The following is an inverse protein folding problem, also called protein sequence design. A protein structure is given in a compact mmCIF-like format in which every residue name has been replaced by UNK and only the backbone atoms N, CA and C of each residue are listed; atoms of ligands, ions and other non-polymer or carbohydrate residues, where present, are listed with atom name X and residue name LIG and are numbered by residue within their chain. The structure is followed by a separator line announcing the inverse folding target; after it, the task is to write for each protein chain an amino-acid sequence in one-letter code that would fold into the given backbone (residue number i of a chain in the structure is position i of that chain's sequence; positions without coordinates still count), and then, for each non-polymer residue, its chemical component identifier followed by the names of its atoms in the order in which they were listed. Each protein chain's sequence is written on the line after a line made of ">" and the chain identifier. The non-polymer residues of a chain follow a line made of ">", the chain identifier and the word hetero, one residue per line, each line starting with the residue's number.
data_IF_985407923895
#
_entry.id   IF_985407923895
#
_cell.length_a   1.000
_cell.length_b   1.000
_cell.length_c   1.000
_cell.angle_alpha   90.00
_cell.angle_beta   90.00
_cell.angle_gamma   90.00
#
_symmetry.space_group_name_H-M   'P 1'
#
loop_
_entity.id
_entity.type
_entity.pdbx_description
1 polymer ?
#
# COMPACT_ATOMS: atom_id res chain seq x y z
N UNK A 1 -2.76 38.65 28.36
CA UNK A 1 -1.97 37.51 28.12
C UNK A 1 -2.59 36.72 28.65
N UNK A 2 -3.28 35.40 27.34
CA UNK A 2 -4.05 34.35 27.70
C UNK A 2 -2.90 33.11 28.09
N UNK A 3 -2.78 32.50 28.96
CA UNK A 3 -1.89 31.32 29.13
C UNK A 3 -2.58 30.48 28.36
N UNK A 4 -2.16 29.73 27.24
CA UNK A 4 -2.57 29.32 26.04
C UNK A 4 -2.44 28.11 26.78
N UNK A 5 -3.33 27.23 27.53
CA UNK A 5 -3.76 25.26 28.04
C UNK A 5 -3.15 25.13 27.17
N UNK A 6 -1.74 24.23 27.51
CA UNK A 6 -1.22 23.29 26.81
C UNK A 6 -2.15 21.74 27.51
N UNK A 7 -3.05 21.54 26.49
CA UNK A 7 -3.98 20.31 26.44
C UNK A 7 -3.01 19.03 26.44
N UNK A 8 -2.37 18.72 27.51
CA UNK A 8 -1.92 17.41 27.94
C UNK A 8 -2.66 16.43 27.23
N UNK A 9 -2.68 16.39 26.30
CA UNK A 9 -3.30 15.07 25.30
C UNK A 9 -2.78 13.27 26.04
N UNK A 10 -3.05 12.84 27.05
CA UNK A 10 -2.82 11.73 27.64
C UNK A 10 -2.67 10.75 26.46
N UNK A 11 -1.68 10.07 26.01
CA UNK A 11 -1.62 8.89 25.48
C UNK A 11 -3.07 7.61 26.08
N UNK A 12 -3.88 7.79 24.93
CA UNK A 12 -4.76 6.47 25.16
C UNK A 12 -4.44 5.31 25.81
N UNK A 13 -4.70 4.14 26.66
CA UNK A 13 -4.37 2.95 26.38
C UNK A 13 -4.10 2.29 25.13
N UNK A 14 -3.25 1.43 25.31
CA UNK A 14 -3.06 0.73 23.87
C UNK A 14 -2.28 -0.46 24.43
N UNK A 15 -2.02 -1.66 23.54
CA UNK A 15 -1.31 -3.04 23.72
C UNK A 15 -0.61 -3.37 22.15
N UNK A 16 0.39 -3.96 22.52
CA UNK A 16 0.76 -4.28 21.22
C UNK A 16 0.87 -5.57 21.15
N UNK A 17 0.82 -5.81 19.81
CA UNK A 17 0.55 -7.35 19.57
C UNK A 17 2.63 -7.72 19.64
N UNK A 18 2.66 -8.93 19.93
CA UNK A 18 3.96 -10.18 19.84
C UNK A 18 4.61 -9.15 18.46
N UNK A 19 5.93 -9.73 18.37
CA UNK A 19 6.56 -9.70 17.13
C UNK A 19 6.08 -8.31 16.41
N UNK A 20 5.72 -7.51 16.72
CA UNK A 20 5.68 -6.15 15.76
C UNK A 20 4.04 -6.30 14.82
N UNK A 21 3.53 -7.39 15.47
CA UNK A 21 2.49 -7.62 14.27
C UNK A 21 1.37 -6.73 14.36
N UNK A 22 1.27 -5.77 15.48
CA UNK A 22 0.14 -4.26 15.37
C UNK A 22 0.05 -3.69 16.99
N UNK A 23 -0.84 -3.59 16.95
CA UNK A 23 -1.09 -2.31 17.92
C UNK A 23 -2.62 -2.24 18.27
N UNK A 24 -3.25 -2.59 19.18
CA UNK A 24 -4.72 -2.10 19.75
C UNK A 24 -4.39 -0.48 20.39
N UNK A 25 -5.25 0.32 20.34
CA UNK A 25 -5.33 1.80 20.51
C UNK A 25 -6.53 2.33 20.45
N UNK A 26 -7.04 2.66 21.48
CA UNK A 26 -8.61 2.92 22.02
C UNK A 26 -9.98 1.97 21.12
N UNK A 27 -10.24 2.42 19.92
CA UNK A 27 -11.37 1.81 19.21
C UNK A 27 -10.48 1.25 18.01
N UNK A 28 -9.47 1.67 17.36
CA UNK A 28 -8.48 0.98 16.62
C UNK A 28 -7.73 0.06 16.87
N UNK A 29 -7.92 -1.77 16.30
CA UNK A 29 -6.95 -2.73 15.99
C UNK A 29 -6.27 -2.78 14.74
N UNK A 30 -4.74 -2.13 14.90
CA UNK A 30 -4.18 -2.20 13.48
C UNK A 30 -2.80 -3.34 13.47
N UNK A 31 -3.05 -4.44 12.55
CA UNK A 31 -2.72 -5.74 11.92
C UNK A 31 -1.50 -5.41 11.32
N UNK A 32 -0.76 -6.12 11.46
CA UNK A 32 0.79 -6.23 9.99
C UNK A 32 0.56 -8.31 10.02
N UNK A 33 -0.05 -8.47 8.54
CA UNK A 33 1.11 -9.29 8.21
C UNK A 33 1.52 -9.33 7.18
N UNK A 34 2.84 -10.30 7.39
CA UNK A 34 4.28 -10.48 6.44
C UNK A 34 4.19 -11.93 6.08
N UNK A 35 4.80 -12.34 5.13
CA UNK A 35 4.96 -13.39 4.76
C UNK A 35 6.17 -13.00 3.19
N UNK A 36 5.95 -14.64 3.07
CA UNK A 36 7.02 -14.34 1.38
C UNK A 36 6.71 -14.19 0.51
N UNK A 37 7.47 -13.81 -0.82
CA UNK A 37 6.61 -13.43 -2.12
C UNK A 37 5.75 -14.80 -2.64
N UNK A 38 5.10 -14.55 -3.61
CA UNK A 38 4.29 -15.71 -3.73
C UNK A 38 5.49 -16.90 -4.22
N UNK A 39 4.92 -17.76 -4.40
CA UNK A 39 5.31 -19.05 -4.97
C UNK A 39 4.78 -18.91 -6.51
N UNK A 40 5.52 -19.98 -7.52
CA UNK A 40 5.00 -19.95 -8.77
C UNK A 40 3.35 -20.46 -8.80
N UNK A 41 3.04 -21.10 -8.15
CA UNK A 41 1.60 -21.33 -8.27
C UNK A 41 0.77 -20.28 -8.21
N UNK A 42 1.21 -19.54 -7.04
CA UNK A 42 0.42 -18.39 -6.27
C UNK A 42 0.44 -17.22 -7.60
N UNK A 43 1.55 -17.05 -8.88
CA UNK A 43 2.39 -16.14 -9.51
C UNK A 43 0.98 -16.26 -10.79
N UNK A 44 0.84 -17.82 -11.32
CA UNK A 44 0.12 -17.97 -12.43
C UNK A 44 -1.46 -17.85 -11.88
N UNK A 45 -1.93 -18.26 -10.96
CA UNK A 45 -3.45 -18.13 -10.44
C UNK A 45 -3.24 -16.29 -10.84
N UNK A 46 -3.01 -15.52 -10.12
CA UNK A 46 -2.95 -14.06 -9.91
C UNK A 46 -2.63 -13.42 -11.49
N UNK A 47 -1.52 -13.72 -12.47
CA UNK A 47 -1.69 -13.16 -13.63
C UNK A 47 -3.10 -13.48 -14.32
N UNK A 48 -3.46 -14.84 -14.18
CA UNK A 48 -4.64 -15.89 -14.84
C UNK A 48 -5.71 -14.52 -14.43
N UNK A 49 -6.32 -14.48 -12.97
CA UNK A 49 -7.08 -12.78 -12.41
C UNK A 49 -6.79 -11.60 -12.68
N UNK A 50 -5.83 -11.09 -12.95
CA UNK A 50 -5.00 -10.01 -13.41
C UNK A 50 -5.05 -9.46 -14.65
N UNK A 51 -4.92 -10.35 -16.04
CA UNK A 51 -4.68 -10.46 -17.13
C UNK A 51 -3.48 -9.51 -17.23
N UNK A 52 -2.50 -10.01 -16.18
CA UNK A 52 -1.13 -8.83 -15.78
C UNK A 52 0.09 -9.94 -15.64
N UNK A 53 1.25 -9.64 -16.36
CA UNK A 53 2.53 -10.33 -16.17
C UNK A 53 3.02 -9.72 -14.57
N UNK A 54 2.76 -10.94 -13.46
CA UNK A 54 3.55 -9.89 -12.05
C UNK A 54 4.99 -9.05 -12.20
N UNK A 55 4.82 -8.33 -11.23
CA UNK A 55 6.20 -7.84 -10.47
C UNK A 55 7.32 -8.90 -10.16
N UNK A 56 8.30 -9.35 -10.33
CA UNK A 56 9.12 -10.13 -10.04
C UNK A 56 9.16 -10.51 -8.40
N UNK A 57 8.84 -9.26 -7.27
CA UNK A 57 8.66 -9.53 -6.24
C UNK A 57 7.40 -9.37 -5.69
N UNK A 58 6.33 -10.58 -5.24
CA UNK A 58 4.91 -9.90 -5.54
C UNK A 58 4.79 -10.29 -3.26
N UNK A 59 4.61 -9.54 -2.68
CA UNK A 59 4.45 -9.92 -1.19
C UNK A 59 2.79 -10.06 -1.04
N UNK A 60 2.38 -11.60 -1.75
CA UNK A 60 0.88 -11.30 -1.78
C UNK A 60 0.17 -11.81 -0.32
N UNK A 61 1.31 -11.70 0.99
CA UNK A 61 0.09 -11.95 2.21
C UNK A 61 0.65 -10.98 2.89
N UNK A 62 1.30 -9.92 2.36
CA UNK A 62 1.47 -8.68 3.17
C UNK A 62 0.51 -7.58 3.60
N UNK A 63 0.14 -7.74 4.36
CA UNK A 63 -1.16 -6.64 4.58
C UNK A 63 -1.14 -5.46 5.94
N UNK A 64 -1.44 -5.07 5.53
CA UNK A 64 -1.31 -3.45 6.88
C UNK A 64 -2.91 -3.58 7.23
N UNK A 65 -3.55 -3.48 8.27
CA UNK A 65 -5.18 -3.52 8.72
C UNK A 65 -5.49 -3.01 9.24
N UNK A 66 -6.36 -2.01 9.44
CA UNK A 66 -7.19 -1.34 10.42
C UNK A 66 -8.45 -1.43 10.48
N UNK A 67 -9.02 -1.82 11.66
CA UNK A 67 -10.11 -1.79 12.09
C UNK A 67 -10.37 -0.80 12.84
N UNK A 68 -11.71 0.00 12.91
CA UNK A 68 -12.28 0.75 13.46
C UNK A 68 -13.84 0.24 14.04
N UNK A 69 -13.73 -0.23 15.76
CA UNK A 69 -14.85 -0.59 16.17
C UNK A 69 -15.39 -1.93 15.76
N UNK A 70 -14.45 -2.76 15.28
CA UNK A 70 -15.01 -3.72 14.70
C UNK A 70 -16.20 -3.56 13.22
N UNK A 71 -16.32 -2.37 12.68
CA UNK A 71 -17.46 -2.12 11.22
C UNK A 71 -17.02 -1.54 10.58
N UNK A 72 -15.88 -0.87 10.65
CA UNK A 72 -14.89 -0.22 9.56
C UNK A 72 -13.46 -0.51 8.87
N UNK A 73 -13.13 -1.59 8.28
CA UNK A 73 -12.34 -1.71 7.91
C UNK A 73 -10.89 -0.91 6.48
N UNK A 74 -10.28 -1.14 6.94
CA UNK A 74 -9.59 -0.33 5.44
C UNK A 74 -7.77 -0.94 5.77
N UNK A 75 -7.27 -1.53 4.49
CA UNK A 75 -6.30 -2.08 4.90
C UNK A 75 -5.62 -1.83 3.18
N UNK A 76 -3.93 -2.36 3.14
CA UNK A 76 -3.45 -2.12 1.89
C UNK A 76 -2.97 -3.78 1.70
N UNK A 77 -2.97 -3.74 0.02
CA UNK A 77 -2.90 -5.07 -0.33
C UNK A 77 -1.45 -4.93 -1.45
N UNK A 78 -1.48 -5.83 -2.08
CA UNK A 78 -0.39 -6.29 -3.30
C UNK A 78 -1.67 -6.83 -4.37
N UNK A 79 -2.72 -7.14 -4.35
CA UNK A 79 -3.40 -7.75 -4.92
C UNK A 79 -3.96 -6.66 -5.54
N UNK A 80 -5.02 -5.64 -4.50
CA UNK A 80 -5.72 -4.78 -5.27
C UNK A 80 -4.75 -3.69 -5.66
N UNK A 81 -3.71 -3.33 -5.55
CA UNK A 81 -2.64 -2.61 -5.71
C UNK A 81 -2.69 -3.30 -7.24
N UNK A 82 -2.52 -4.26 -7.75
CA UNK A 82 -2.03 -4.87 -8.86
C UNK A 82 -3.19 -4.53 -9.91
N UNK A 83 -4.56 -4.82 -9.19
CA UNK A 83 -5.92 -4.53 -9.87
C UNK A 83 -6.11 -3.26 -10.24
N UNK A 84 -5.57 -2.15 -9.77
CA UNK A 84 -5.71 -1.00 -10.60
C UNK A 84 -4.40 -0.57 -11.12
N UNK A 85 -3.59 -1.48 -11.85
CA UNK A 85 -2.80 -1.27 -12.49
C UNK A 85 -2.88 -0.49 -13.88
N UNK A 86 -2.66 0.71 -14.71
CA UNK A 86 -3.03 1.50 -15.58
C UNK A 86 -2.85 0.93 -16.82
N UNK A 87 -3.77 0.26 -17.54
CA UNK A 87 -3.98 -0.14 -18.85
C UNK A 87 -3.46 0.78 -19.70
N UNK A 88 -3.79 2.22 -19.23
CA UNK A 88 -3.84 3.17 -20.59
C UNK A 88 -2.39 3.25 -20.46
N UNK A 89 -1.71 2.92 -21.83
CA UNK A 89 -0.11 3.80 -22.02
C UNK A 89 0.20 5.20 -21.86
N UNK A 90 0.93 5.26 -20.96
CA UNK A 90 0.92 6.40 -20.59
C UNK A 90 2.38 6.94 -21.69
N UNK A 91 2.71 8.58 -21.84
CA UNK A 91 3.15 8.51 -22.36
C UNK A 91 5.51 7.73 -22.02
N UNK A 92 5.09 7.36 -20.82
CA UNK A 92 6.19 6.82 -19.79
C UNK A 92 6.35 5.34 -20.01
N UNK A 93 6.99 5.30 -21.20
CA UNK A 93 7.45 3.49 -21.64
C UNK A 93 8.99 2.94 -20.88
N UNK A 94 9.29 2.09 -20.35
CA UNK A 94 10.42 1.11 -20.44
C UNK A 94 10.82 0.95 -21.87
N UNK A 95 11.95 0.62 -21.97
CA UNK A 95 12.75 0.42 -23.24
C UNK A 95 12.58 -1.23 -23.47
N UNK A 96 12.89 -2.04 -21.96
CA UNK A 96 12.33 -3.08 -22.35
C UNK A 96 10.72 -3.97 -22.81
N UNK A 97 9.94 -2.80 -22.81
CA UNK A 97 8.25 -2.85 -22.82
C UNK A 97 8.51 -3.73 -24.56
N UNK A 98 9.03 -3.03 -25.28
CA UNK A 98 9.07 -2.71 -27.34
C UNK A 98 9.15 -4.28 -27.05
N UNK A 99 9.90 -5.18 -26.46
CA UNK A 99 10.74 -6.35 -26.36
C UNK A 99 9.40 -7.46 -26.15
N UNK A 100 9.03 -6.60 -25.25
CA UNK A 100 7.80 -7.85 -24.85
C UNK A 100 6.68 -7.94 -25.37
N UNK A 101 6.53 -6.89 -25.85
CA UNK A 101 5.61 -6.52 -26.92
C UNK A 101 5.71 -7.00 -28.31
N UNK A 102 7.34 -6.97 -28.43
CA UNK A 102 7.26 -7.47 -29.51
C UNK A 102 7.34 -9.45 -29.44
N UNK A 103 7.88 -10.10 -28.71
CA UNK A 103 7.27 -11.30 -28.16
C UNK A 103 5.98 -11.85 -27.93
N UNK A 104 5.04 -10.74 -27.38
CA UNK A 104 3.61 -11.56 -27.26
C UNK A 104 3.13 -10.78 -28.47
N UNK A 105 3.66 -10.24 -29.55
CA UNK A 105 2.58 -9.69 -30.81
C UNK A 105 2.42 -11.18 -31.53
N UNK A 106 3.47 -12.08 -31.53
CA UNK A 106 3.34 -13.67 -31.72
C UNK A 106 2.31 -14.72 -31.45
N UNK A 107 1.83 -14.42 -30.24
CA UNK A 107 1.04 -15.45 -29.18
C UNK A 107 -0.31 -14.56 -29.07
N UNK A 108 -1.51 -14.41 -28.96
CA UNK A 108 -2.54 -13.72 -28.76
C UNK A 108 -2.47 -13.77 -27.44
N UNK A 109 -1.78 -12.49 -26.46
CA UNK A 109 -1.07 -12.93 -25.32
C UNK A 109 -2.17 -12.32 -24.45
N UNK A 110 -3.21 -12.01 -23.63
CA UNK A 110 -4.07 -11.27 -22.82
C UNK A 110 -3.30 -10.38 -22.10
N UNK A 111 -1.93 -10.42 -21.88
CA UNK A 111 -1.05 -9.39 -21.33
C UNK A 111 -0.51 -8.47 -21.80
N UNK A 112 -0.64 -7.96 -23.52
CA UNK A 112 -0.94 -7.29 -24.04
C UNK A 112 -0.71 -5.57 -23.43
N UNK A 113 -1.78 -5.25 -22.68
CA UNK A 113 -2.14 -4.02 -22.41
C UNK A 113 -1.84 -3.11 -21.17
N UNK A 114 -0.50 -3.18 -21.29
CA UNK A 114 -0.17 -2.03 -20.06
C UNK A 114 1.48 -1.96 -19.98
N UNK A 115 1.92 -0.38 -19.30
CA UNK A 115 3.08 -0.12 -19.49
C UNK A 115 4.51 -0.64 -19.43
N UNK A 116 4.11 -1.89 -18.49
CA UNK A 116 5.52 -2.30 -17.76
C UNK A 116 6.53 -1.41 -16.92
N UNK A 117 5.42 -0.91 -16.40
CA UNK A 117 6.03 0.17 -15.29
C UNK A 117 5.32 -0.38 -13.65
N UNK A 118 4.14 -1.11 -13.55
CA UNK A 118 3.54 -1.38 -12.89
C UNK A 118 2.54 -0.10 -11.80
N UNK A 119 2.69 1.25 -13.10
CA UNK A 119 1.83 2.13 -12.19
C UNK A 119 0.39 2.09 -11.74
N UNK A 120 0.41 2.46 -10.45
CA UNK A 120 -0.87 2.11 -9.71
C UNK A 120 -1.68 3.19 -9.25
N UNK A 121 -2.85 3.87 -9.01
CA UNK A 121 -3.51 4.81 -8.37
C UNK A 121 -4.25 4.19 -7.26
N UNK A 122 -4.28 2.61 -6.18
CA UNK A 122 -4.74 2.29 -5.26
C UNK A 122 -4.02 3.28 -4.23
N UNK A 123 -5.31 3.94 -3.22
CA UNK A 123 -5.78 4.22 -1.98
C UNK A 123 -5.52 3.47 -1.12
N UNK A 124 -5.75 2.28 -1.41
CA UNK A 124 -6.51 1.55 -0.04
C UNK A 124 -7.64 0.59 -0.33
N UNK A 125 -7.68 -0.24 0.46
CA UNK A 125 -9.29 -0.98 0.01
C UNK A 125 -9.97 -0.85 1.52
N UNK A 126 -11.59 -0.05 1.54
CA UNK A 126 -12.03 0.79 2.09
C UNK A 126 -13.46 -0.31 2.40
N UNK A 127 -13.90 -1.20 3.78
CA UNK A 127 -14.68 -1.70 4.03
C UNK A 127 -15.64 -1.31 5.00
N UNK A 128 -16.96 -0.90 5.08
CA UNK A 128 -17.92 -0.88 5.92
C UNK A 128 -19.02 -2.15 6.06
N UNK A 129 -19.33 -2.42 7.33
CA UNK A 129 -19.61 -3.97 7.73
C UNK A 129 -19.39 -4.92 6.83
N UNK A 130 -17.93 -5.06 6.47
CA UNK A 130 -17.63 -6.55 5.11
C UNK A 130 -17.69 -5.99 3.69
N UNK A 131 -18.61 -5.08 3.40
CA UNK A 131 -19.02 -4.49 2.20
C UNK A 131 -18.24 -3.09 0.87
N UNK A 132 -16.94 -3.60 0.35
CA UNK A 132 -16.47 -2.80 -0.18
C UNK A 132 -17.01 -1.16 -0.37
N UNK A 133 -16.36 -0.27 -0.47
CA UNK A 133 -17.13 1.14 0.22
C UNK A 133 -16.11 2.66 -0.14
N UNK A 134 -16.71 3.02 -1.78
CA UNK A 134 -16.09 4.11 -2.40
C UNK A 134 -15.44 5.38 -1.04
N UNK A 135 -14.44 5.57 -1.43
CA UNK A 135 -14.66 7.16 -0.10
C UNK A 135 -15.31 7.90 -0.70
N UNK A 136 -15.67 9.05 -0.31
CA UNK A 136 -15.98 10.16 -0.83
C UNK A 136 -14.64 11.28 -0.27
N UNK A 137 -14.03 11.77 -1.55
CA UNK A 137 -13.27 12.80 -1.37
C UNK A 137 -12.91 14.14 0.11
N UNK A 138 -12.28 14.21 0.56
CA UNK A 138 -12.22 15.00 1.37
C UNK A 138 -11.83 16.63 0.97
N UNK A 139 -12.26 17.23 1.27
CA UNK A 139 -11.83 18.82 1.50
C UNK A 139 -10.26 19.13 2.43
N UNK A 140 -10.36 17.92 3.12
CA UNK A 140 -9.53 18.70 4.14
C UNK A 140 -8.19 18.37 3.72
N UNK A 141 -7.65 19.04 3.68
CA UNK A 141 -5.65 18.81 3.47
C UNK A 141 -5.28 17.91 4.56
N UNK A 142 -4.18 17.53 4.35
CA UNK A 142 -3.60 17.00 5.76
C UNK A 142 -2.22 18.08 6.04
N UNK A 143 -2.36 18.14 7.82
CA UNK A 143 -1.81 19.10 8.82
C UNK A 143 -0.55 19.11 8.66
N UNK A 144 0.42 19.30 7.57
CA UNK A 144 1.47 19.77 7.59
C UNK A 144 1.98 19.84 8.51
N UNK A 145 1.31 20.75 9.97
CA UNK A 145 2.34 21.08 11.52
C UNK A 145 2.97 19.47 11.78
N UNK A 146 1.89 18.67 12.40
CA UNK A 146 1.73 17.22 12.72
C UNK A 146 2.63 16.77 12.15
N UNK A 147 3.08 16.46 10.84
CA UNK A 147 4.45 16.14 10.32
C UNK A 147 5.58 16.30 10.48
N UNK A 148 5.51 17.50 11.39
CA UNK A 148 7.14 18.05 11.40
C UNK A 148 7.43 18.30 12.99
N UNK A 149 6.18 17.40 13.96
CA UNK A 149 6.80 17.22 15.25
C UNK A 149 7.97 16.17 15.56
N UNK A 150 8.41 16.58 16.84
CA UNK A 150 9.51 15.91 16.88
C UNK A 150 9.50 15.55 18.80
N UNK A 151 8.53 16.37 19.13
CA UNK A 151 8.16 16.17 20.42
C UNK A 151 7.33 15.45 21.30
N UNK A 152 7.09 14.23 20.25
CA UNK A 152 5.66 13.36 20.58
C UNK A 152 6.59 11.74 20.36
N UNK A 153 6.52 11.25 21.24
CA UNK A 153 7.24 9.36 21.10
C UNK A 153 6.41 8.70 19.96
N UNK A 154 7.31 7.78 19.19
CA UNK A 154 7.19 6.97 18.31
C UNK A 154 6.74 5.54 19.12
N UNK A 155 5.24 5.30 18.85
CA UNK A 155 4.60 4.01 19.60
C UNK A 155 4.78 2.90 18.78
N UNK A 156 4.73 3.45 17.23
CA UNK A 156 4.71 1.49 16.00
C UNK A 156 5.23 2.28 14.72
N UNK A 157 5.98 1.54 14.06
CA UNK A 157 6.52 1.67 13.13
C UNK A 157 6.48 0.58 12.42
N UNK A 158 6.44 0.18 11.38
CA UNK A 158 5.67 -0.50 10.42
C UNK A 158 6.07 -0.18 8.76
N UNK A 159 6.77 -0.92 8.24
CA UNK A 159 7.21 -0.49 6.83
C UNK A 159 6.91 -2.26 6.19
N UNK A 160 6.25 -1.97 4.67
CA UNK A 160 5.40 -3.32 4.17
C UNK A 160 5.61 -3.11 2.85
N UNK A 161 6.94 -3.94 1.51
CA UNK A 161 6.72 -4.11 0.57
C UNK A 161 5.33 -4.77 0.25
N UNK A 162 4.86 -4.30 -0.92
CA UNK A 162 3.38 -4.91 -1.64
C UNK A 162 3.68 -6.00 -2.96
N UNK A 163 4.75 -5.09 -3.66
CA UNK A 163 5.58 -5.61 -4.52
C UNK A 163 6.47 -4.31 -4.98
N UNK A 164 7.36 -5.33 -6.56
CA UNK A 164 8.73 -4.96 -6.56
C UNK A 164 9.15 -5.41 -7.76
N UNK A 165 9.16 -4.63 -8.80
CA UNK A 165 9.88 -5.18 -9.99
C UNK A 165 11.65 -4.55 -10.68
N UNK A 166 12.36 -5.38 -11.01
CA UNK A 166 13.65 -4.13 -11.09
C UNK A 166 13.54 -4.45 -12.54
N UNK A 167 12.71 -4.11 -13.29
CA UNK A 167 12.38 -3.63 -14.74
C UNK A 167 13.87 -4.40 -15.93
N UNK A 168 13.99 -5.27 -15.83
CA UNK A 168 15.34 -6.15 -16.45
C UNK A 168 16.50 -5.41 -16.11
N UNK A 169 16.37 -5.04 -15.18
CA UNK A 169 18.09 -4.33 -14.90
C UNK A 169 17.91 -2.79 -15.19
N UNK A 170 16.72 -2.36 -15.84
CA UNK A 170 16.28 -0.91 -16.40
C UNK A 170 15.81 0.32 -15.30
N UNK A 171 15.65 -0.34 -13.94
CA UNK A 171 15.02 0.55 -13.35
C UNK A 171 14.51 -0.39 -12.05
N UNK A 172 13.45 0.80 -11.50
CA UNK A 172 12.75 0.03 -10.55
C UNK A 172 11.26 0.70 -10.39
N UNK A 173 10.31 -0.35 -10.16
CA UNK A 173 9.07 -0.11 -9.96
C UNK A 173 8.40 -0.96 -8.40
N UNK A 174 8.18 0.10 -7.53
CA UNK A 174 7.53 -0.69 -6.24
C UNK A 174 6.56 -0.02 -5.54
N UNK A 175 5.82 -0.75 -4.77
CA UNK A 175 4.88 -0.19 -3.96
C UNK A 175 4.80 -0.96 -2.77
N UNK A 176 5.07 0.09 -2.02
CA UNK A 176 5.43 0.03 -0.06
C UNK A 176 3.94 1.08 0.37
N UNK A 177 3.66 0.36 1.80
CA UNK A 177 3.38 1.16 2.89
C UNK A 177 3.92 0.99 4.20
N UNK A 178 3.76 2.18 4.50
CA UNK A 178 4.60 2.54 5.66
C UNK A 178 3.55 3.13 6.66
N UNK A 179 3.31 3.21 8.17
CA UNK A 179 2.54 3.66 8.89
C UNK A 179 4.10 3.83 10.26
N UNK A 180 3.33 5.27 10.47
CA UNK A 180 3.78 5.57 11.57
C UNK A 180 3.07 6.04 12.92
N UNK A 181 2.93 5.54 13.75
CA UNK A 181 1.90 5.36 14.66
C UNK A 181 2.60 6.16 15.80
N UNK A 182 2.14 7.26 16.82
CA UNK A 182 2.55 8.19 17.80
C UNK A 182 1.26 8.40 18.52
N UNK A 183 1.73 8.78 20.25
CA UNK A 183 0.78 8.83 21.01
C UNK A 183 -0.72 9.50 20.71
N UNK A 184 -0.37 10.62 19.56
CA UNK A 184 -1.34 11.00 19.51
C UNK A 184 -2.13 11.64 18.02
N UNK A 185 -1.57 10.85 17.06
CA UNK A 185 -1.78 10.98 15.53
C UNK A 185 -0.56 9.44 14.97
N UNK A 186 -1.63 9.22 13.90
CA UNK A 186 -0.90 8.03 12.98
C UNK A 186 -0.83 8.78 11.77
N UNK A 187 0.24 8.52 10.73
CA UNK A 187 0.42 8.61 9.20
C UNK A 187 0.76 7.87 8.38
N UNK A 188 0.05 7.15 7.63
CA UNK A 188 0.19 6.29 6.91
C UNK A 188 0.75 7.04 5.11
N UNK A 189 1.62 6.34 4.59
CA UNK A 189 2.52 6.60 3.44
C UNK A 189 2.53 5.40 2.39
N UNK A 190 0.77 5.68 1.82
CA UNK A 190 1.56 4.11 0.38
C UNK A 190 2.08 4.81 -0.68
N UNK A 191 3.43 4.80 -0.87
CA UNK A 191 3.79 5.07 -1.88
C UNK A 191 4.25 3.70 -3.28
N UNK A 192 4.10 4.45 -4.06
CA UNK A 192 4.41 3.71 -5.54
C UNK A 192 5.96 4.60 -5.78
N UNK A 193 6.64 4.03 -6.25
CA UNK A 193 7.82 4.71 -6.23
C UNK A 193 8.59 4.19 -8.04
N UNK A 194 8.98 5.26 -8.91
CA UNK A 194 9.48 4.80 -10.49
C UNK A 194 10.62 5.22 -10.76
N UNK A 195 11.48 4.42 -11.11
CA UNK A 195 12.55 5.35 -11.51
C UNK A 195 13.19 4.40 -12.55
N UNK A 196 14.06 4.96 -13.56
CA UNK A 196 14.72 4.72 -14.77
C UNK A 196 16.03 5.08 -14.46
#
# INVERSE_FOLDING_TARGET
>A
MTLASHEVHQTPPYYLYSEGKGIEIDKWSIEVTEGPILSSNEVESWQSRLSLKLPTMVFGRNTLSFLWNGECKFYFSAFDGLQTVSHESPSLRVKPAVFWEDKQSTLDSPHANYDWTYSTNYGGTWLMQGEETALSASQSLLDWSLLRREDIPLLFFKELPLYEDELDDQGVSSLSVRLVGFTTFHYIVLNWLFRE
#
